data_IF_933019342094
#
_entry.id   IF_933019342094
#
_cell.length_a   1.000
_cell.length_b   1.000
_cell.length_c   1.000
_cell.angle_alpha   90.00
_cell.angle_beta   90.00
_cell.angle_gamma   90.00
#
_symmetry.space_group_name_H-M   'P 1'
#
loop_
_entity.id
_entity.type
_entity.pdbx_description
1 polymer ?
#
# COMPACT_ATOMS: atom_id res chain seq x y z
N UNK A 1 -59.77 -0.69 65.74
CA UNK A 1 -58.36 -1.30 65.08
C UNK A 1 -58.33 -2.02 64.01
N UNK A 2 -58.00 -1.30 62.70
CA UNK A 2 -58.44 -2.21 62.18
C UNK A 2 -57.71 -1.71 60.58
N UNK A 3 -56.33 -2.08 60.28
CA UNK A 3 -55.64 -1.60 58.80
C UNK A 3 -55.99 -2.43 57.97
N UNK A 4 -56.31 -1.84 57.10
CA UNK A 4 -56.50 -2.34 55.76
C UNK A 4 -55.84 -2.23 54.45
N UNK A 5 -55.12 -3.15 54.25
CA UNK A 5 -53.55 -3.03 53.19
C UNK A 5 -53.29 -2.00 52.14
N UNK A 6 -52.79 -0.88 52.27
CA UNK A 6 -52.41 -0.55 50.58
C UNK A 6 -52.11 -1.34 49.70
N UNK A 7 -52.24 -2.06 48.85
CA UNK A 7 -52.29 -2.34 47.43
C UNK A 7 -50.90 -1.70 47.06
N UNK A 8 -49.62 -2.54 46.96
CA UNK A 8 -48.74 -1.89 45.94
C UNK A 8 -49.32 -2.22 44.74
N UNK A 9 -49.30 -1.52 43.75
CA UNK A 9 -48.94 -1.41 42.64
C UNK A 9 -47.64 -1.74 42.09
N UNK A 10 -47.79 -3.18 41.05
CA UNK A 10 -46.51 -4.06 40.76
C UNK A 10 -45.71 -2.82 39.74
N UNK A 11 -44.47 -3.03 40.06
CA UNK A 11 -43.80 -1.76 39.37
C UNK A 11 -43.54 -2.42 37.93
N UNK A 12 -43.84 -1.30 36.91
CA UNK A 12 -43.37 -1.40 35.67
C UNK A 12 -42.04 -2.03 35.63
N UNK A 13 -42.00 -3.09 35.38
CA UNK A 13 -40.68 -4.15 34.40
C UNK A 13 -40.19 -3.11 33.21
N UNK A 14 -39.46 -2.14 33.51
CA UNK A 14 -39.02 -1.06 32.12
C UNK A 14 -38.92 -2.85 31.03
N UNK A 15 -39.51 -3.07 30.31
CA UNK A 15 -38.80 -3.30 29.25
C UNK A 15 -37.21 -3.72 28.25
N UNK A 16 -36.96 -4.75 28.71
CA UNK A 16 -35.60 -5.02 28.50
C UNK A 16 -34.95 -4.11 26.95
N UNK A 17 -34.61 -3.19 26.59
CA UNK A 17 -34.38 -2.67 25.41
C UNK A 17 -32.96 -3.45 24.78
N UNK A 18 -33.49 -4.96 24.04
CA UNK A 18 -33.33 -5.83 23.20
C UNK A 18 -32.15 -4.83 22.19
N UNK A 19 -31.05 -4.75 21.95
CA UNK A 19 -30.00 -4.46 20.90
C UNK A 19 -28.91 -5.56 20.50
N UNK A 20 -28.91 -5.32 19.20
CA UNK A 20 -28.07 -6.67 18.76
C UNK A 20 -26.74 -6.09 18.07
N UNK A 21 -25.96 -5.99 18.90
CA UNK A 21 -24.71 -5.53 17.90
C UNK A 21 -23.68 -6.36 17.36
N UNK A 22 -23.33 -6.36 16.03
CA UNK A 22 -22.62 -7.29 15.33
C UNK A 22 -21.03 -6.60 14.90
N UNK A 23 -20.57 -7.01 15.39
CA UNK A 23 -19.31 -6.42 14.68
C UNK A 23 -18.22 -7.17 13.61
N UNK A 24 -18.13 -6.56 12.35
CA UNK A 24 -17.20 -7.67 11.38
C UNK A 24 -16.25 -7.36 11.18
N UNK A 25 -15.01 -7.59 11.25
CA UNK A 25 -13.41 -6.92 10.78
C UNK A 25 -13.05 -7.09 9.02
N UNK A 26 -13.64 -6.08 8.40
CA UNK A 26 -13.00 -6.25 7.15
C UNK A 26 -12.02 -6.38 6.41
N UNK A 27 -10.79 -5.92 7.44
CA UNK A 27 -9.82 -5.59 6.50
C UNK A 27 -8.65 -4.56 7.47
N UNK A 28 -7.95 -4.22 6.41
CA UNK A 28 -6.87 -3.49 7.36
C UNK A 28 -6.89 -1.86 6.31
N UNK A 29 -6.96 -1.01 6.95
CA UNK A 29 -6.85 0.55 6.30
C UNK A 29 -5.39 0.63 5.26
N UNK A 30 -4.66 -0.52 4.37
CA UNK A 30 -3.60 -0.32 4.04
C UNK A 30 -4.08 -0.86 2.47
N UNK A 31 -3.33 -0.06 1.23
CA UNK A 31 -2.84 -0.11 0.37
C UNK A 31 -1.97 -1.94 0.13
N UNK A 32 -2.16 -2.61 -0.93
CA UNK A 32 -1.54 -3.65 -1.37
C UNK A 32 -0.92 -3.36 -2.88
N UNK A 33 -0.37 -4.37 -3.19
CA UNK A 33 0.13 -4.01 -4.29
C UNK A 33 0.25 -5.63 -5.17
N UNK A 34 0.08 -6.84 -3.93
CA UNK A 34 -0.40 -8.67 -4.67
C UNK A 34 -1.19 -8.71 -4.28
N UNK A 35 -2.17 -9.77 -5.10
CA UNK A 35 -2.77 -10.41 -4.94
C UNK A 35 -2.44 -11.68 -3.69
N UNK A 36 -2.66 -11.84 -2.91
CA UNK A 36 -3.40 -12.15 -1.46
C UNK A 36 -3.24 -13.90 -1.51
N UNK A 37 -2.50 -14.38 -2.69
CA UNK A 37 -2.96 -15.80 -3.54
C UNK A 37 -3.20 -16.83 -2.45
N UNK A 38 -1.66 -17.11 -1.37
CA UNK A 38 -1.20 -17.91 -0.65
C UNK A 38 -2.19 -17.76 0.45
N UNK A 39 -2.25 -16.41 1.18
CA UNK A 39 -3.63 -16.47 1.97
C UNK A 39 -4.86 -17.10 1.75
N UNK A 40 -5.41 -16.85 0.45
CA UNK A 40 -6.66 -18.07 -0.22
C UNK A 40 -6.14 -19.17 -0.06
N UNK A 41 -5.19 -19.59 -0.73
CA UNK A 41 -4.92 -21.41 -0.65
C UNK A 41 -4.69 -21.56 0.41
N UNK A 42 -4.20 -21.27 1.39
CA UNK A 42 -4.54 -21.74 2.91
C UNK A 42 -5.67 -21.76 3.56
N UNK A 43 -6.35 -20.67 3.09
CA UNK A 43 -8.16 -20.93 3.60
C UNK A 43 -8.72 -21.48 2.88
N UNK A 44 -8.51 -21.91 2.08
CA UNK A 44 -8.90 -23.50 0.28
C UNK A 44 -8.55 -24.60 1.49
N UNK A 45 -7.63 -24.79 1.18
CA UNK A 45 -6.61 -25.83 2.04
C UNK A 45 -7.52 -26.43 3.27
N UNK A 46 -7.72 -25.27 4.30
CA UNK A 46 -8.60 -25.28 5.68
C UNK A 46 -9.57 -25.87 5.52
N UNK A 47 -10.40 -25.10 4.45
CA UNK A 47 -11.70 -25.77 3.91
C UNK A 47 -11.97 -27.10 3.99
N UNK A 48 -10.71 -27.09 2.77
CA UNK A 48 -10.57 -28.60 2.04
C UNK A 48 -10.37 -29.69 2.89
N UNK A 49 -9.70 -29.26 4.15
CA UNK A 49 -8.97 -30.25 5.12
C UNK A 49 -10.45 -30.44 6.32
N UNK A 50 -11.39 -29.81 6.45
CA UNK A 50 -12.55 -29.32 7.45
C UNK A 50 -13.91 -30.35 6.65
N UNK A 51 -13.39 -30.06 5.40
CA UNK A 51 -14.74 -30.95 4.70
C UNK A 51 -14.69 -32.44 4.56
N UNK A 52 -13.11 -32.87 4.79
CA UNK A 52 -12.98 -34.39 4.72
C UNK A 52 -12.98 -34.88 5.87
N UNK A 53 -12.56 -33.93 6.81
CA UNK A 53 -12.63 -34.61 8.26
C UNK A 53 -13.96 -34.69 8.97
N UNK A 54 -15.00 -33.61 8.29
CA UNK A 54 -16.42 -33.47 8.95
C UNK A 54 -17.28 -34.59 8.11
N UNK A 55 -17.22 -34.48 6.59
CA UNK A 55 -18.29 -35.27 5.80
C UNK A 55 -17.95 -36.37 5.39
N UNK A 56 -16.21 -36.53 5.02
CA UNK A 56 -16.01 -37.95 4.52
C UNK A 56 -14.61 -38.16 5.38
N UNK A 57 -14.66 -38.70 6.45
CA UNK A 57 -13.62 -39.09 7.44
C UNK A 57 -13.09 -40.79 6.82
N UNK A 58 -14.24 -40.95 6.31
CA UNK A 58 -13.67 -42.60 5.83
C UNK A 58 -12.93 -42.22 4.16
N UNK A 59 -13.08 -41.40 3.71
CA UNK A 59 -12.52 -41.03 2.60
C UNK A 59 -10.94 -40.86 2.45
N UNK A 60 -10.40 -41.88 2.68
CA UNK A 60 -8.92 -42.48 2.88
C UNK A 60 -8.18 -43.67 3.44
N UNK A 61 -7.09 -43.28 3.20
CA UNK A 61 -6.04 -45.31 3.76
C UNK A 61 -6.10 -44.43 5.65
N UNK A 62 -6.62 -43.10 6.10
CA UNK A 62 -5.65 -43.06 7.25
C UNK A 62 -7.11 -41.94 7.97
N UNK A 63 -7.50 -42.31 9.35
CA UNK A 63 -8.25 -41.77 9.95
C UNK A 63 -7.74 -39.77 10.44
N UNK A 64 -8.36 -38.98 9.95
CA UNK A 64 -8.24 -37.27 10.05
C UNK A 64 -7.87 -37.34 11.45
N UNK A 65 -8.18 -37.90 12.50
CA UNK A 65 -7.73 -37.72 14.12
C UNK A 65 -6.79 -37.73 14.12
N UNK A 66 -5.62 -38.47 13.32
CA UNK A 66 -4.30 -39.13 13.48
C UNK A 66 -2.85 -37.61 13.37
N UNK A 67 -4.08 -36.42 12.97
CA UNK A 67 -3.18 -35.00 12.46
C UNK A 67 -3.12 -34.16 13.46
N UNK A 68 -4.13 -34.71 14.60
CA UNK A 68 -4.48 -33.73 15.98
C UNK A 68 -2.89 -33.52 16.60
N UNK A 69 -2.65 -32.42 17.01
CA UNK A 69 -1.26 -32.39 18.01
C UNK A 69 -1.72 -32.82 19.62
N UNK A 70 -1.55 -33.82 19.72
CA UNK A 70 -1.53 -34.29 21.37
C UNK A 70 -0.06 -34.12 22.24
N UNK A 71 -0.20 -33.38 23.19
CA UNK A 71 1.38 -33.05 23.57
C UNK A 71 1.97 -34.04 23.95
N UNK A 72 2.75 -34.31 23.89
CA UNK A 72 3.43 -36.15 24.56
C UNK A 72 2.91 -37.03 24.14
N UNK A 73 2.20 -37.13 23.24
CA UNK A 73 1.26 -38.02 22.84
C UNK A 73 1.42 -37.95 21.19
N UNK A 74 1.80 -39.32 20.39
CA UNK A 74 1.46 -39.32 18.84
C UNK A 74 2.46 -38.52 18.10
N UNK A 75 3.11 -38.82 16.88
CA UNK A 75 3.99 -38.46 15.94
C UNK A 75 4.11 -36.79 15.49
N UNK A 76 5.56 -36.54 15.64
CA UNK A 76 6.10 -35.11 15.45
C UNK A 76 5.87 -34.52 14.39
N UNK A 77 5.01 -35.11 13.46
CA UNK A 77 4.49 -33.69 12.77
C UNK A 77 3.04 -33.41 12.76
N UNK A 78 2.73 -34.02 14.13
CA UNK A 78 1.29 -33.54 14.17
C UNK A 78 1.28 -31.99 14.85
N UNK A 79 2.25 -31.30 15.10
CA UNK A 79 2.49 -30.06 15.56
C UNK A 79 2.40 -29.22 14.25
N UNK A 80 2.68 -29.64 13.41
CA UNK A 80 2.31 -28.81 11.88
C UNK A 80 0.95 -28.97 11.24
N UNK A 81 0.68 -30.77 11.06
CA UNK A 81 -0.65 -30.58 10.30
C UNK A 81 -2.14 -30.26 10.90
N UNK A 82 -1.81 -30.37 12.88
CA UNK A 82 -2.98 -29.39 13.57
C UNK A 82 -3.29 -28.42 13.19
N UNK A 83 -1.97 -27.28 12.20
CA UNK A 83 -2.61 -25.86 12.02
C UNK A 83 -3.66 -25.85 11.21
N UNK A 84 -3.78 -26.66 10.26
CA UNK A 84 -4.79 -26.98 9.13
C UNK A 84 -6.06 -28.02 9.47
N UNK A 85 -6.17 -28.82 10.76
CA UNK A 85 -7.60 -29.20 10.92
C UNK A 85 -8.37 -28.11 11.94
N UNK A 86 -9.73 -28.50 11.77
CA UNK A 86 -10.35 -27.61 12.83
C UNK A 86 -11.67 -28.17 13.00
N UNK A 87 -12.18 -28.14 14.31
CA UNK A 87 -13.19 -28.78 15.53
C UNK A 87 -14.42 -28.76 14.80
N UNK A 88 -14.89 -27.42 14.12
CA UNK A 88 -16.69 -27.20 13.95
C UNK A 88 -16.28 -25.82 13.12
N UNK A 89 -17.33 -26.11 12.39
CA UNK A 89 -17.56 -24.61 11.49
C UNK A 89 -17.41 -23.10 12.00
N UNK A 90 -17.93 -22.66 13.45
CA UNK A 90 -17.18 -21.46 13.84
C UNK A 90 -15.85 -21.51 14.08
N UNK A 91 -15.17 -22.83 14.77
CA UNK A 91 -13.83 -22.36 14.97
C UNK A 91 -13.17 -22.48 13.23
N UNK A 92 -13.44 -23.05 12.27
CA UNK A 92 -12.96 -22.36 11.14
C UNK A 92 -13.40 -21.19 10.15
N UNK A 93 -13.99 -21.09 10.40
CA UNK A 93 -15.00 -19.66 10.12
C UNK A 93 -14.10 -18.55 11.31
N UNK A 94 -13.93 -18.73 11.69
CA UNK A 94 -13.37 -17.32 13.08
C UNK A 94 -11.99 -17.28 12.25
N UNK A 95 -11.09 -18.46 12.16
CA UNK A 95 -9.66 -18.71 11.76
C UNK A 95 -10.20 -17.93 10.38
N UNK A 96 -10.46 -18.33 9.37
CA UNK A 96 -10.93 -17.91 8.19
C UNK A 96 -10.83 -16.29 8.35
N UNK A 97 -12.11 -15.82 8.84
CA UNK A 97 -12.03 -14.71 9.23
C UNK A 97 -10.77 -13.21 10.15
N UNK A 98 -9.95 -14.13 10.72
CA UNK A 98 -8.56 -12.96 11.18
C UNK A 98 -7.53 -13.24 10.05
N UNK A 99 -7.26 -14.60 9.43
CA UNK A 99 -6.26 -14.92 8.46
C UNK A 99 -6.90 -14.02 7.23
N UNK A 100 -8.34 -13.58 6.57
CA UNK A 100 -8.39 -12.97 6.02
C UNK A 100 -8.37 -11.26 6.04
N UNK A 101 -8.53 -10.99 7.11
CA UNK A 101 -7.78 -9.35 7.90
C UNK A 101 -6.79 -9.44 7.55
N UNK A 102 -5.73 -10.34 8.65
CA UNK A 102 -4.21 -9.91 8.91
C UNK A 102 -3.82 -10.28 7.74
N UNK A 103 -3.58 -11.38 6.72
CA UNK A 103 -3.06 -12.07 6.21
C UNK A 103 -2.76 -11.61 4.90
N UNK A 104 -3.64 -10.97 4.15
CA UNK A 104 -3.36 -9.93 2.57
C UNK A 104 -2.49 -8.94 2.98
N UNK A 105 -2.08 -8.07 3.63
CA UNK A 105 -1.33 -7.07 4.14
C UNK A 105 -0.11 -7.52 4.24
N UNK A 106 -0.31 -8.41 5.19
CA UNK A 106 1.09 -9.58 5.67
C UNK A 106 2.18 -9.51 4.22
N UNK A 107 1.37 -10.75 3.57
CA UNK A 107 1.66 -11.31 2.65
C UNK A 107 2.35 -10.45 1.28
N UNK A 108 1.51 -9.45 0.98
CA UNK A 108 1.64 -8.36 0.29
C UNK A 108 3.49 -7.81 0.64
N UNK A 109 3.63 -7.67 2.30
CA UNK A 109 5.19 -7.30 2.48
C UNK A 109 5.61 -7.83 2.63
N UNK A 110 5.36 -9.22 2.86
CA UNK A 110 6.40 -10.77 2.99
C UNK A 110 6.97 -10.90 1.91
N UNK A 111 6.13 -10.97 0.64
CA UNK A 111 5.85 -11.87 -0.26
C UNK A 111 5.32 -13.61 0.36
N UNK A 112 4.65 -14.21 -0.50
CA UNK A 112 4.36 -15.96 -0.50
C UNK A 112 5.29 -16.32 0.04
N UNK A 113 6.69 -16.66 -0.07
CA UNK A 113 6.58 -18.23 0.71
C UNK A 113 7.35 -17.26 2.00
N UNK A 114 8.01 -16.55 2.38
CA UNK A 114 8.13 -15.98 3.75
C UNK A 114 6.80 -15.66 4.57
N UNK A 115 5.54 -15.51 4.03
CA UNK A 115 4.64 -15.25 4.99
C UNK A 115 3.87 -16.69 4.98
N UNK A 116 4.09 -17.84 4.31
CA UNK A 116 3.55 -19.65 4.00
C UNK A 116 4.44 -20.19 5.36
N UNK A 117 5.77 -19.15 5.13
CA UNK A 117 7.16 -20.10 5.74
C UNK A 117 6.61 -19.57 7.46
N UNK A 118 6.27 -18.21 7.79
CA UNK A 118 6.36 -17.94 9.39
C UNK A 118 5.22 -18.15 9.46
N UNK A 119 3.77 -17.89 8.64
CA UNK A 119 2.55 -18.85 9.08
C UNK A 119 2.45 -19.91 9.78
N UNK A 120 3.30 -20.85 9.37
CA UNK A 120 3.94 -22.47 9.75
C UNK A 120 4.75 -22.40 10.68
N UNK A 121 5.66 -21.65 11.09
CA UNK A 121 6.57 -21.49 12.33
C UNK A 121 6.34 -20.66 13.52
N UNK A 122 5.18 -19.80 13.64
CA UNK A 122 4.14 -19.53 14.46
C UNK A 122 3.25 -20.01 14.73
N UNK A 123 2.74 -21.26 13.82
CA UNK A 123 1.67 -22.08 14.53
C UNK A 123 2.35 -23.46 14.99
N UNK A 124 3.39 -23.74 14.82
CA UNK A 124 4.13 -24.78 15.50
C UNK A 124 4.59 -24.57 16.62
N UNK A 125 5.43 -23.08 16.82
CA UNK A 125 5.86 -22.65 17.62
C UNK A 125 4.67 -22.43 19.43
N UNK A 126 3.67 -22.00 18.71
CA UNK A 126 2.10 -21.74 19.12
C UNK A 126 1.77 -23.24 20.25
N UNK A 127 1.81 -24.23 19.12
CA UNK A 127 1.65 -25.83 19.53
C UNK A 127 2.52 -26.10 20.25
N UNK A 128 4.25 -26.20 20.46
CA UNK A 128 4.84 -26.20 21.17
C UNK A 128 4.58 -25.60 22.53
N UNK A 129 4.52 -24.34 23.06
CA UNK A 129 4.25 -23.61 24.10
C UNK A 129 2.55 -23.95 24.61
N UNK A 130 1.90 -24.31 23.99
CA UNK A 130 0.74 -25.33 24.42
C UNK A 130 1.17 -26.09 24.97
N UNK A 131 1.56 -27.54 24.22
CA UNK A 131 2.24 -28.64 24.81
C UNK A 131 3.27 -28.41 26.25
N UNK A 132 4.12 -27.15 26.34
CA UNK A 132 5.02 -26.78 27.38
C UNK A 132 4.14 -26.53 28.40
N UNK A 133 3.35 -25.63 28.56
CA UNK A 133 2.16 -25.29 29.35
C UNK A 133 1.40 -26.28 29.69
N UNK A 134 0.74 -27.15 29.22
CA UNK A 134 -0.21 -28.40 29.62
C UNK A 134 0.92 -29.47 30.34
N UNK A 135 2.02 -29.46 30.10
CA UNK A 135 2.94 -30.65 30.57
C UNK A 135 3.24 -29.89 32.31
N UNK A 136 3.75 -28.72 32.44
CA UNK A 136 3.84 -28.20 33.09
C UNK A 136 2.07 -27.44 34.66
N UNK A 137 1.21 -27.91 33.74
CA UNK A 137 0.29 -28.32 34.70
C UNK A 137 -0.79 -26.72 35.03
N UNK A 138 0.06 -25.41 34.27
CA UNK A 138 -0.06 -24.70 33.95
C UNK A 138 -1.81 -24.17 34.22
N UNK A 139 -2.44 -24.59 33.07
CA UNK A 139 -3.86 -24.20 32.34
C UNK A 139 -5.19 -25.70 32.94
N UNK A 140 -4.17 -25.83 33.65
CA UNK A 140 -5.47 -27.37 33.57
C UNK A 140 -6.16 -28.07 33.15
N UNK A 141 -5.56 -28.35 31.30
CA UNK A 141 -5.72 -28.60 30.04
C UNK A 141 -5.14 -30.01 29.98
N UNK A 142 -4.61 -30.66 30.30
CA UNK A 142 -3.46 -31.62 30.57
C UNK A 142 -5.09 -32.71 29.75
N UNK A 143 -4.33 -33.19 28.50
CA UNK A 143 -4.23 -34.36 27.56
C UNK A 143 -5.26 -33.38 26.55
N UNK A 144 -5.42 -32.78 26.58
CA UNK A 144 -5.95 -31.89 25.47
C UNK A 144 -5.45 -31.75 24.41
N UNK A 145 -6.45 -32.24 23.22
CA UNK A 145 -5.31 -32.10 21.73
C UNK A 145 -5.60 -30.48 21.16
N UNK A 146 -4.48 -30.25 20.49
CA UNK A 146 -4.48 -28.86 19.98
C UNK A 146 -4.88 -29.35 18.58
N UNK A 147 -5.48 -28.61 17.87
CA UNK A 147 -6.03 -28.25 16.13
C UNK A 147 -6.85 -27.21 15.80
N UNK A 148 -5.81 -26.49 14.71
CA UNK A 148 -6.69 -25.38 14.42
C UNK A 148 -5.77 -24.06 13.91
N UNK A 149 -6.01 -22.96 12.88
CA UNK A 149 -5.03 -22.04 12.50
C UNK A 149 -4.61 -21.31 13.34
N UNK A 150 -5.03 -20.60 14.54
CA UNK A 150 -5.93 -19.83 15.66
C UNK A 150 -3.66 -19.36 16.04
N UNK A 151 -3.32 -20.39 16.51
CA UNK A 151 -1.94 -20.18 16.86
C UNK A 151 -1.06 -19.41 16.03
N UNK A 152 -1.10 -19.94 14.69
CA UNK A 152 -0.41 -19.51 13.59
C UNK A 152 -0.82 -17.95 13.24
N UNK A 153 -2.40 -17.77 13.50
CA UNK A 153 -2.86 -16.18 13.04
C UNK A 153 -2.58 -15.45 14.28
N UNK A 154 -2.38 -16.48 15.98
CA UNK A 154 -1.92 -15.24 16.65
C UNK A 154 -0.89 -14.89 16.78
N UNK A 155 0.25 -15.60 16.15
CA UNK A 155 1.37 -15.06 15.84
C UNK A 155 1.05 -14.11 14.81
N UNK A 156 0.51 -13.57 13.74
CA UNK A 156 0.52 -13.01 12.45
C UNK A 156 -0.24 -11.74 13.42
N UNK A 157 -0.64 -11.63 14.31
CA UNK A 157 -1.42 -10.49 14.64
C UNK A 157 -0.28 -9.90 15.49
N UNK A 158 0.01 -10.97 16.26
CA UNK A 158 1.88 -10.15 17.13
C UNK A 158 2.86 -9.69 16.39
N UNK A 159 3.09 -10.37 15.07
CA UNK A 159 3.95 -9.91 13.54
C UNK A 159 3.15 -8.30 13.51
N UNK A 160 1.70 -8.23 13.17
CA UNK A 160 1.22 -7.38 12.48
C UNK A 160 0.83 -6.09 13.59
N UNK A 161 1.09 -6.69 14.67
CA UNK A 161 1.45 -5.50 15.83
C UNK A 161 2.71 -4.35 15.31
N UNK A 162 3.62 -4.88 14.85
CA UNK A 162 4.89 -4.61 15.22
C UNK A 162 4.74 -4.00 13.74
N UNK A 163 4.59 -4.57 12.70
CA UNK A 163 4.93 -4.33 11.18
C UNK A 163 3.84 -2.95 10.73
N UNK A 164 2.56 -3.28 11.57
CA UNK A 164 1.50 -2.36 10.89
C UNK A 164 0.92 -1.80 11.92
N UNK A 165 1.74 -1.17 13.27
CA UNK A 165 1.45 -0.74 14.50
C UNK A 165 0.56 0.20 14.39
N UNK A 166 0.66 1.19 13.04
CA UNK A 166 -0.48 2.44 13.14
C UNK A 166 -1.72 2.15 11.79
N UNK A 167 -1.65 0.99 11.35
CA UNK A 167 -2.80 0.36 11.12
C UNK A 167 -4.01 0.51 11.52
N UNK A 168 -5.25 0.63 10.69
CA UNK A 168 -6.72 0.70 11.28
C UNK A 168 -7.19 -0.39 10.88
N UNK A 169 -7.98 -1.51 12.01
CA UNK A 169 -9.46 -2.35 11.29
C UNK A 169 -10.57 -1.89 10.89
N UNK A 170 -10.95 -1.77 9.42
CA UNK A 170 -12.23 -1.62 9.19
C UNK A 170 -12.99 -2.53 10.32
N UNK A 171 -14.05 -2.19 11.04
CA UNK A 171 -14.95 -2.97 11.76
C UNK A 171 -16.29 -2.46 11.15
N UNK A 172 -17.09 -3.25 10.32
CA UNK A 172 -18.87 -2.81 10.16
C UNK A 172 -19.10 -3.45 11.28
N UNK A 173 -20.38 -2.29 11.45
CA UNK A 173 -20.83 -2.67 12.69
C UNK A 173 -22.42 -2.28 12.23
N UNK A 174 -23.56 -3.55 12.81
CA UNK A 174 -24.86 -3.56 12.66
C UNK A 174 -25.59 -3.61 13.90
N UNK A 175 -26.50 -2.33 14.03
CA UNK A 175 -27.41 -2.28 15.80
C UNK A 175 -28.91 -2.36 14.93
N UNK A 176 -29.10 -4.06 15.26
CA UNK A 176 -30.13 -4.38 14.87
C UNK A 176 -31.68 -3.63 15.90
N UNK A 177 -32.27 -2.79 16.03
CA UNK A 177 -33.47 -2.84 16.92
C UNK A 177 -34.72 -2.45 16.18
N UNK A 178 -35.48 -3.14 15.31
CA UNK A 178 -36.60 -3.57 14.50
C UNK A 178 -37.59 -3.13 15.23
N UNK A 179 -38.03 -3.24 16.33
CA UNK A 179 -39.02 -2.59 17.51
C UNK A 179 -39.08 -1.37 17.57
N UNK A 180 -37.68 -0.66 17.31
CA UNK A 180 -37.39 0.93 17.32
C UNK A 180 -37.30 1.64 16.21
N UNK A 181 -37.19 0.85 15.02
CA UNK A 181 -36.95 2.22 14.45
C UNK A 181 -35.89 2.54 13.71
N UNK A 182 -34.49 2.38 14.55
CA UNK A 182 -33.30 2.81 14.82
C UNK A 182 -31.93 1.53 13.97
N UNK A 183 -32.21 0.73 13.04
CA UNK A 183 -31.63 -0.04 12.26
C UNK A 183 -30.32 0.57 11.90
N UNK A 184 -29.16 0.56 12.21
CA UNK A 184 -28.13 1.25 11.74
C UNK A 184 -26.86 0.56 11.49
N UNK A 185 -26.56 0.68 10.65
CA UNK A 185 -25.15 -0.01 9.74
C UNK A 185 -24.04 1.16 9.40
N UNK A 186 -23.06 0.77 9.84
CA UNK A 186 -22.01 1.62 9.45
C UNK A 186 -20.09 0.88 9.12
N UNK A 187 -19.18 1.66 9.21
CA UNK A 187 -17.95 0.76 9.11
C UNK A 187 -17.02 2.07 10.12
N UNK A 188 -16.29 1.29 10.94
CA UNK A 188 -15.42 2.39 11.93
C UNK A 188 -14.11 1.57 12.29
N UNK A 189 -13.23 2.88 11.97
CA UNK A 189 -11.40 2.34 11.73
C UNK A 189 -11.05 2.21 13.35
N UNK A 190 -10.64 0.80 13.66
CA UNK A 190 -10.39 0.65 15.41
C UNK A 190 -8.64 0.32 15.41
N UNK A 191 -7.80 1.47 15.61
CA UNK A 191 -6.23 1.08 15.50
C UNK A 191 -6.20 -0.47 16.07
N UNK A 192 -4.86 -0.69 15.09
CA UNK A 192 -5.28 -2.23 14.97
C UNK A 192 -4.31 -2.93 16.80
N UNK A 193 -3.58 -1.95 17.05
CA UNK A 193 -2.50 -2.12 18.37
C UNK A 193 -3.88 -2.21 19.63
N UNK A 194 -5.00 -1.07 19.37
CA UNK A 194 -5.87 -1.32 20.59
C UNK A 194 -6.78 -2.68 20.45
N UNK A 195 -7.00 -3.14 19.04
CA UNK A 195 -8.29 -4.65 18.37
C UNK A 195 -6.90 -5.60 19.33
N UNK A 196 -5.95 -6.00 18.82
CA UNK A 196 -5.00 -6.81 19.56
C UNK A 196 -4.56 -6.72 20.68
N UNK A 197 -4.27 -5.46 21.16
CA UNK A 197 -4.10 -5.40 22.74
C UNK A 197 -5.34 -6.00 23.83
N UNK A 198 -6.46 -5.60 23.40
CA UNK A 198 -8.12 -5.97 24.01
C UNK A 198 -8.13 -7.31 24.04
N UNK A 199 -7.95 -7.67 22.86
CA UNK A 199 -7.86 -9.45 22.37
C UNK A 199 -6.42 -10.37 23.60
N UNK A 200 -5.82 -9.47 23.09
CA UNK A 200 -4.60 -10.68 23.86
C UNK A 200 -4.56 -10.54 25.98
N UNK A 201 -5.00 -9.66 25.84
CA UNK A 201 -6.17 -9.58 27.93
C UNK A 201 -6.93 -10.27 27.67
N UNK A 202 -7.79 -10.38 27.00
CA UNK A 202 -9.32 -11.20 26.85
C UNK A 202 -8.60 -12.56 26.39
N UNK A 203 -7.34 -12.50 26.14
CA UNK A 203 -7.21 -13.97 25.92
C UNK A 203 -6.74 -14.94 27.14
N UNK A 204 -5.60 -13.78 28.45
CA UNK A 204 -4.94 -14.07 29.55
C UNK A 204 -6.01 -14.54 30.46
N UNK A 205 -7.06 -13.58 30.38
CA UNK A 205 -8.33 -13.80 31.44
C UNK A 205 -9.25 -14.58 31.41
N UNK A 206 -9.00 -15.84 30.00
CA UNK A 206 -9.76 -16.25 29.39
C UNK A 206 -9.23 -17.63 29.95
N UNK A 207 -7.53 -17.62 29.59
CA UNK A 207 -6.58 -18.81 30.27
C UNK A 207 -6.93 -18.92 31.41
N UNK A 208 -6.67 -17.70 32.27
CA UNK A 208 -6.77 -17.72 33.77
C UNK A 208 -8.12 -18.71 34.26
N UNK A 209 -9.42 -18.75 33.54
CA UNK A 209 -10.61 -19.10 33.91
C UNK A 209 -10.29 -20.48 32.78
N UNK A 210 -9.94 -20.90 32.74
CA UNK A 210 -9.88 -21.72 31.27
C UNK A 210 -10.78 -23.57 32.49
N UNK A 211 -9.78 -23.60 33.16
CA UNK A 211 -9.95 -24.76 33.96
C UNK A 211 -11.36 -24.85 35.20
N UNK A 212 -12.19 -24.01 35.39
CA UNK A 212 -13.14 -23.62 35.84
C UNK A 212 -14.03 -24.06 34.70
N UNK A 213 -14.12 -22.99 34.04
CA UNK A 213 -14.88 -22.90 32.48
C UNK A 213 -15.15 -24.13 31.48
N UNK A 214 -14.22 -25.10 31.93
CA UNK A 214 -14.13 -26.44 31.13
C UNK A 214 -13.58 -25.87 29.08
N UNK A 215 -12.94 -24.64 29.66
CA UNK A 215 -12.57 -24.24 28.02
C UNK A 215 -11.80 -25.60 27.47
N UNK A 216 -12.11 -25.71 26.17
CA UNK A 216 -11.36 -26.50 25.33
C UNK A 216 -10.50 -25.46 24.59
N UNK A 217 -10.32 -24.17 24.68
CA UNK A 217 -9.36 -23.57 23.59
C UNK A 217 -8.00 -23.68 24.41
N UNK A 218 -7.11 -23.88 23.06
CA UNK A 218 -5.12 -23.72 23.40
C UNK A 218 -5.44 -22.96 23.41
N UNK A 219 -5.02 -21.78 25.06
CA UNK A 219 -4.87 -20.35 25.14
C UNK A 219 -3.09 -20.49 25.09
N UNK A 220 -2.57 -21.29 25.34
CA UNK A 220 -1.32 -21.47 25.47
C UNK A 220 -0.09 -21.35 24.10
N UNK A 221 -1.24 -21.61 22.63
CA UNK A 221 -1.12 -21.71 22.02
C UNK A 221 -1.28 -20.13 20.83
N UNK A 222 -2.12 -19.63 21.50
CA UNK A 222 -2.51 -18.40 21.22
C UNK A 222 -1.87 -17.26 21.24
N UNK A 223 -1.25 -17.59 22.96
CA UNK A 223 -0.49 -16.26 23.44
C UNK A 223 1.17 -16.76 23.13
N UNK A 224 1.34 -18.06 22.70
CA UNK A 224 2.71 -18.46 22.17
C UNK A 224 3.10 -18.05 20.85
N UNK A 225 2.26 -18.35 20.33
CA UNK A 225 2.23 -18.05 18.58
C UNK A 225 2.26 -16.24 18.51
N UNK A 226 1.57 -15.88 19.20
CA UNK A 226 2.05 -14.45 19.63
C UNK A 226 2.83 -13.98 20.01
N UNK A 227 3.43 -14.06 21.02
CA UNK A 227 4.87 -13.72 21.56
C UNK A 227 5.77 -13.87 19.85
N UNK A 228 5.89 -14.92 19.50
CA UNK A 228 6.84 -15.55 18.48
C UNK A 228 6.86 -14.47 17.71
N UNK A 229 5.70 -14.04 16.58
CA UNK A 229 5.71 -12.89 16.30
C UNK A 229 5.91 -11.68 16.41
N UNK A 230 5.65 -11.11 17.87
CA UNK A 230 6.56 -10.28 18.15
C UNK A 230 7.93 -9.86 18.00
N UNK A 231 8.34 -11.19 18.60
CA UNK A 231 9.58 -11.56 18.53
C UNK A 231 10.26 -11.52 17.49
N UNK A 232 9.83 -12.18 16.77
CA UNK A 232 10.31 -12.86 15.13
C UNK A 232 10.59 -11.28 13.97
N UNK A 233 9.17 -10.22 14.20
CA UNK A 233 9.02 -9.23 13.66
C UNK A 233 10.38 -8.00 14.38
N UNK A 234 10.18 -8.08 15.37
CA UNK A 234 11.47 -7.45 16.41
C UNK A 234 13.01 -7.55 15.67
N UNK A 235 12.85 -8.94 15.58
CA UNK A 235 13.98 -9.66 15.04
C UNK A 235 15.09 -9.24 13.95
N UNK A 236 13.55 -9.04 12.88
CA UNK A 236 13.84 -8.89 11.34
C UNK A 236 13.85 -7.20 11.33
N UNK A 237 13.67 -6.69 12.32
CA UNK A 237 13.71 -5.70 12.06
C UNK A 237 12.63 -4.76 11.68
N UNK A 238 11.34 -5.11 11.56
CA UNK A 238 10.11 -5.18 11.02
C UNK A 238 9.28 -3.72 11.26
N UNK A 239 9.77 -3.03 12.58
CA UNK A 239 9.28 -1.90 13.01
C UNK A 239 10.12 -0.67 12.35
N UNK A 240 11.32 -0.85 11.96
CA UNK A 240 11.88 0.36 10.58
C UNK A 240 10.69 0.41 9.58
N UNK A 241 10.55 -0.74 8.95
CA UNK A 241 9.88 -0.78 7.75
C UNK A 241 8.26 -0.24 8.19
N UNK A 242 7.25 -0.28 9.45
CA UNK A 242 6.24 -0.01 9.40
C UNK A 242 6.41 1.58 10.07
N UNK A 243 7.36 1.89 10.27
CA UNK A 243 7.86 3.64 10.78
C UNK A 243 7.66 4.01 9.10
N UNK A 244 8.09 3.22 8.20
CA UNK A 244 8.53 4.33 7.06
C UNK A 244 6.95 4.31 6.43
N UNK A 245 6.36 3.23 6.54
CA UNK A 245 4.53 3.10 5.83
C UNK A 245 4.11 3.95 6.15
N UNK A 246 4.09 4.13 8.25
CA UNK A 246 3.47 5.34 8.53
C UNK A 246 3.87 5.93 7.97
N UNK A 247 4.97 7.09 7.73
CA UNK A 247 5.41 8.33 7.51
C UNK A 247 4.45 8.70 5.87
N UNK A 248 4.82 7.60 5.15
CA UNK A 248 3.98 7.75 4.12
C UNK A 248 2.26 7.52 4.00
N UNK A 249 1.63 6.57 5.04
CA UNK A 249 0.39 6.91 5.06
C UNK A 249 -0.12 8.38 5.56
N UNK A 250 0.51 8.85 6.43
CA UNK A 250 0.61 10.01 7.26
C UNK A 250 0.24 11.35 5.79
N UNK A 251 1.82 11.57 5.18
CA UNK A 251 1.93 12.34 4.45
C UNK A 251 0.73 12.51 3.13
N UNK A 252 0.35 11.27 3.04
CA UNK A 252 -1.27 10.93 1.79
C UNK A 252 -2.50 11.60 2.83
N UNK A 253 -2.12 11.53 3.85
CA UNK A 253 -3.71 11.70 4.80
C UNK A 253 -3.52 13.30 4.65
N UNK A 254 -2.39 13.52 5.40
CA UNK A 254 -2.13 15.03 5.28
C UNK A 254 -2.40 16.21 4.14
N UNK A 255 -2.00 15.34 2.89
CA UNK A 255 -2.31 16.00 1.91
C UNK A 255 -3.84 15.64 1.38
N UNK A 256 -4.59 14.79 1.41
CA UNK A 256 -6.03 14.87 1.12
C UNK A 256 -6.44 15.92 2.15
N UNK A 257 -6.16 16.05 3.43
CA UNK A 257 -6.89 17.31 4.75
C UNK A 257 -6.37 18.25 4.07
N UNK A 258 -5.46 18.82 2.88
CA UNK A 258 -5.14 19.94 2.96
C UNK A 258 -3.94 20.60 3.55
N UNK A 259 -3.34 19.78 4.41
CA UNK A 259 -2.01 20.21 5.60
C UNK A 259 -0.94 19.98 4.41
N UNK A 260 -0.63 20.36 3.26
CA UNK A 260 0.40 20.24 2.55
C UNK A 260 1.78 20.35 3.08
N UNK A 261 1.77 21.29 4.06
CA UNK A 261 3.64 21.29 4.94
C UNK A 261 3.40 20.29 5.68
N UNK A 262 3.03 19.83 6.34
CA UNK A 262 2.53 18.31 6.96
C UNK A 262 3.04 17.43 6.36
N UNK A 263 2.28 17.19 5.28
CA UNK A 263 2.20 16.05 4.30
C UNK A 263 3.79 16.16 3.55
N UNK A 264 4.55 17.23 3.11
CA UNK A 264 5.70 17.37 2.77
C UNK A 264 6.75 16.87 3.90
N UNK A 265 6.41 17.43 5.20
CA UNK A 265 7.25 16.53 6.16
C UNK A 265 7.20 15.42 6.06
N UNK A 266 5.88 15.01 6.19
CA UNK A 266 5.94 13.41 6.54
C UNK A 266 6.63 12.68 5.36
N UNK A 267 6.57 12.84 3.75
CA UNK A 267 6.96 12.67 2.65
C UNK A 267 8.64 12.47 2.93
N UNK A 268 9.11 13.79 3.41
CA UNK A 268 10.90 13.89 3.65
C UNK A 268 11.12 12.55 4.67
N UNK A 269 10.01 12.80 5.74
CA UNK A 269 10.52 11.35 6.82
C UNK A 269 10.47 10.03 5.90
N UNK A 270 9.63 9.55 5.17
CA UNK A 270 9.34 8.31 4.25
C UNK A 270 11.03 8.41 3.32
N UNK A 271 11.21 9.38 2.81
CA UNK A 271 12.39 9.23 1.94
C UNK A 271 13.94 9.33 2.61
N UNK A 272 13.74 9.76 4.19
CA UNK A 272 15.12 9.63 4.30
C UNK A 272 15.30 7.46 4.72
N UNK A 273 14.00 7.41 4.95
CA UNK A 273 14.30 5.57 5.09
C UNK A 273 14.31 4.83 3.95
N UNK A 274 13.24 4.94 2.64
CA UNK A 274 13.51 4.65 1.58
C UNK A 274 13.50 5.54 0.29
N UNK A 275 14.99 6.32 0.11
CA UNK A 275 15.47 7.15 -0.48
C UNK A 275 15.54 6.58 -2.01
N UNK A 276 14.83 5.47 -2.60
CA UNK A 276 15.08 4.91 -3.95
C UNK A 276 13.32 5.13 -4.38
N UNK A 277 12.74 5.50 -3.86
CA UNK A 277 11.00 5.44 -3.70
C UNK A 277 11.10 6.67 -4.59
N UNK A 278 11.10 6.01 -6.56
CA UNK A 278 10.82 7.55 -6.93
C UNK A 278 9.57 7.94 -7.20
N UNK A 279 8.31 6.92 -7.02
CA UNK A 279 7.05 7.49 -6.99
C UNK A 279 6.99 8.37 -5.61
N UNK A 280 7.36 8.05 -4.49
CA UNK A 280 7.34 8.99 -3.41
C UNK A 280 8.27 10.38 -3.68
N UNK A 281 8.83 9.88 -4.44
CA UNK A 281 9.84 11.03 -4.42
C UNK A 281 8.90 12.56 -5.23
N UNK A 282 8.36 11.85 -6.89
CA UNK A 282 6.85 12.48 -7.18
C UNK A 282 6.22 12.80 -6.23
N UNK A 283 5.55 12.38 -5.81
CA UNK A 283 4.45 12.55 -4.88
C UNK A 283 4.82 13.90 -3.59
N UNK A 284 6.10 13.74 -3.19
CA UNK A 284 6.93 14.88 -2.62
C UNK A 284 6.65 16.43 -3.45
N UNK A 285 7.35 16.06 -4.25
CA UNK A 285 7.86 17.16 -5.37
C UNK A 285 6.24 17.72 -5.88
N UNK A 286 5.52 17.51 -5.82
CA UNK A 286 3.57 17.59 -5.94
C UNK A 286 3.24 18.13 -4.75
N UNK A 287 3.46 17.59 -3.79
CA UNK A 287 2.85 18.25 -2.20
C UNK A 287 3.79 19.32 -2.23
N UNK A 288 5.26 19.54 -2.31
CA UNK A 288 6.31 20.90 -1.95
C UNK A 288 5.64 21.67 -2.73
N UNK A 289 5.42 21.93 -4.00
CA UNK A 289 4.48 22.51 -5.08
C UNK A 289 3.14 23.50 -4.50
N UNK A 290 2.64 22.27 -4.27
CA UNK A 290 1.11 23.22 -4.19
C UNK A 290 1.11 23.52 -2.46
N UNK A 291 2.41 23.12 -1.79
CA UNK A 291 2.82 23.91 -0.64
C UNK A 291 3.62 25.35 -0.78
N UNK A 292 3.64 26.15 -1.90
CA UNK A 292 4.03 27.33 -2.95
C UNK A 292 5.61 26.93 -2.40
N UNK A 293 5.98 25.68 -1.77
CA UNK A 293 7.90 25.52 -2.12
C UNK A 293 8.07 25.52 -3.44
N UNK A 294 8.36 26.28 -3.79
CA UNK A 294 8.52 26.33 -5.42
C UNK A 294 9.85 25.83 -5.92
N UNK A 295 11.21 26.11 -5.02
CA UNK A 295 12.36 25.58 -5.70
C UNK A 295 12.71 24.20 -5.24
N UNK A 296 12.46 23.86 -3.98
CA UNK A 296 12.32 22.60 -3.66
C UNK A 296 11.14 21.41 -4.65
N UNK A 297 10.39 22.28 -4.59
CA UNK A 297 9.34 21.18 -6.11
C UNK A 297 10.30 20.78 -6.88
N UNK A 298 10.56 22.31 -7.87
CA UNK A 298 11.33 22.20 -8.73
C UNK A 298 12.65 21.15 -9.03
N UNK A 299 13.41 21.27 -7.94
CA UNK A 299 14.53 19.99 -7.66
C UNK A 299 14.21 18.60 -7.82
N UNK A 300 13.19 18.67 -7.31
CA UNK A 300 12.78 17.10 -7.39
C UNK A 300 12.06 16.67 -8.23
N UNK A 301 11.16 17.42 -8.87
CA UNK A 301 10.56 17.26 -10.36
C UNK A 301 11.90 17.15 -11.59
N UNK A 302 13.15 17.65 -11.86
CA UNK A 302 14.08 17.56 -12.36
C UNK A 302 14.50 16.23 -12.19
N UNK A 303 15.08 15.79 -10.80
CA UNK A 303 15.59 14.81 -10.39
C UNK A 303 14.79 13.34 -10.85
N UNK A 304 13.25 13.40 -10.55
CA UNK A 304 12.52 12.70 -11.05
C UNK A 304 12.12 12.27 -12.31
N UNK A 305 12.19 13.25 -13.03
CA UNK A 305 12.03 13.08 -13.95
C UNK A 305 13.44 12.35 -15.05
N UNK A 306 14.57 12.99 -14.66
CA UNK A 306 15.69 12.01 -15.29
C UNK A 306 15.65 10.50 -14.86
N UNK A 307 15.22 10.50 -13.52
CA UNK A 307 15.27 9.12 -13.20
C UNK A 307 13.94 8.22 -13.95
N UNK A 308 12.90 8.60 -14.37
CA UNK A 308 11.82 8.39 -15.00
C UNK A 308 12.06 7.87 -16.77
N UNK A 309 13.04 8.58 -17.09
CA UNK A 309 13.87 8.91 -18.39
C UNK A 309 14.57 7.50 -18.61
N UNK A 310 15.39 7.12 -17.54
CA UNK A 310 16.66 6.26 -17.17
C UNK A 310 15.75 4.84 -16.95
N UNK A 311 14.81 4.71 -16.34
CA UNK A 311 13.88 3.52 -15.88
C UNK A 311 12.51 3.29 -17.20
N UNK A 312 13.20 3.74 -18.41
CA UNK A 312 12.20 3.32 -19.45
C UNK A 312 10.27 3.49 -18.75
N UNK A 313 10.28 4.45 -18.08
CA UNK A 313 8.77 4.89 -17.80
C UNK A 313 8.25 6.41 -18.00
N UNK A 314 8.90 6.38 -19.60
CA UNK A 314 8.89 7.64 -20.70
C UNK A 314 7.90 8.46 -20.86
N UNK A 315 6.12 7.66 -20.42
CA UNK A 315 5.00 8.48 -20.55
C UNK A 315 4.73 9.37 -18.83
N UNK A 316 5.46 8.52 -18.53
CA UNK A 316 5.29 9.38 -16.90
C UNK A 316 6.24 10.20 -16.75
N UNK A 317 7.52 10.60 -17.49
CA UNK A 317 8.48 11.52 -17.38
C UNK A 317 7.83 12.51 -18.07
N UNK A 318 7.23 12.46 -19.53
CA UNK A 318 6.67 13.77 -20.68
C UNK A 318 5.04 14.10 -19.56
N UNK A 319 4.22 13.18 -18.83
CA UNK A 319 3.45 13.86 -17.84
C UNK A 319 3.86 14.76 -16.94
N UNK A 320 5.05 14.33 -16.36
CA UNK A 320 5.83 15.23 -15.22
C UNK A 320 6.19 16.60 -15.69
N UNK A 321 7.00 16.57 -17.70
CA UNK A 321 7.23 17.67 -17.88
C UNK A 321 5.86 18.57 -18.16
N UNK A 322 4.65 18.14 -18.53
CA UNK A 322 3.36 18.88 -19.07
C UNK A 322 2.78 19.28 -17.98
N UNK A 323 3.00 18.53 -16.57
CA UNK A 323 2.46 19.58 -15.19
C UNK A 323 3.50 20.51 -14.74
N UNK A 324 4.42 19.90 -14.73
CA UNK A 324 5.30 21.39 -14.49
C UNK A 324 5.23 22.98 -15.18
N UNK A 325 5.01 22.72 -16.26
CA UNK A 325 5.32 23.13 -17.47
C UNK A 325 3.25 24.43 -17.17
N UNK A 326 2.65 23.38 -16.93
CA UNK A 326 1.11 23.94 -16.56
C UNK A 326 1.36 24.79 -14.96
N UNK A 327 2.00 24.40 -14.30
CA UNK A 327 2.32 24.89 -12.98
C UNK A 327 3.50 25.94 -13.11
N UNK A 328 3.78 26.06 -14.26
CA UNK A 328 5.13 27.25 -14.23
C UNK A 328 6.19 26.72 -13.12
N UNK A 329 6.30 25.69 -13.30
CA UNK A 329 8.05 25.22 -12.56
C UNK A 329 8.45 24.50 -13.43
N UNK A 330 9.31 25.81 -13.15
CA UNK A 330 11.43 25.27 -13.80
C UNK A 330 12.21 24.09 -13.28
N UNK A 331 11.52 23.19 -13.91
CA UNK A 331 12.76 21.82 -13.39
C UNK A 331 14.62 21.90 -13.52
N UNK A 332 14.63 23.19 -14.19
CA UNK A 332 16.22 23.72 -14.51
C UNK A 332 16.67 22.22 -16.07
N UNK A 333 15.80 21.90 -16.48
CA UNK A 333 16.17 21.01 -18.06
C UNK A 333 17.26 22.02 -18.54
N UNK A 334 17.91 20.43 -19.00
CA UNK A 334 19.05 21.18 -19.59
C UNK A 334 18.97 21.15 -21.05
N UNK A 335 19.41 21.69 -22.31
CA UNK A 335 19.20 21.50 -23.84
C UNK A 335 19.45 20.03 -24.48
N UNK A 336 19.83 18.94 -23.81
CA UNK A 336 19.86 17.34 -23.77
C UNK A 336 18.86 17.21 -23.40
N UNK A 337 17.97 17.67 -22.22
CA UNK A 337 16.88 17.26 -21.58
C UNK A 337 15.50 17.38 -22.45
N UNK A 338 15.91 18.64 -23.13
CA UNK A 338 14.52 19.35 -24.00
C UNK A 338 14.63 18.75 -25.25
N UNK A 339 15.66 18.60 -25.25
CA UNK A 339 16.05 17.78 -26.99
C UNK A 339 15.16 16.25 -27.14
N UNK A 340 15.64 15.81 -25.53
CA UNK A 340 14.76 14.24 -25.67
C UNK A 340 13.42 14.20 -25.04
N UNK A 341 12.33 15.45 -24.41
CA UNK A 341 11.34 15.87 -25.15
C UNK A 341 10.41 15.79 -25.84
N UNK A 342 11.61 16.92 -26.46
CA UNK A 342 10.82 16.86 -28.31
C UNK A 342 10.44 15.40 -29.05
N UNK A 343 12.09 15.11 -29.03
CA UNK A 343 11.55 13.85 -29.45
C UNK A 343 10.93 12.83 -29.30
N UNK A 344 10.78 12.59 -28.03
CA UNK A 344 9.54 11.90 -27.66
C UNK A 344 8.17 11.95 -27.73
N UNK A 345 8.07 13.27 -28.03
CA UNK A 345 6.71 13.68 -28.23
C UNK A 345 6.32 13.47 -29.27
N UNK A 346 7.37 13.86 -30.42
CA UNK A 346 7.17 13.77 -32.11
C UNK A 346 6.72 12.36 -32.15
N UNK A 347 7.81 11.17 -31.07
CA UNK A 347 7.65 10.10 -31.51
C UNK A 347 6.10 9.50 -31.27
N UNK A 348 5.36 10.02 -29.98
CA UNK A 348 4.24 10.26 -29.83
C UNK A 348 3.06 10.59 -30.41
N UNK A 349 3.48 11.20 -31.81
CA UNK A 349 2.55 12.30 -33.13
C UNK A 349 2.03 13.61 -32.29
N UNK A 350 2.35 14.09 -31.06
CA UNK A 350 2.37 14.90 -30.28
C UNK A 350 2.96 16.16 -30.71
N UNK A 351 3.07 16.62 -32.22
CA UNK A 351 3.70 17.42 -33.17
C UNK A 351 3.71 18.86 -32.55
N UNK A 352 2.63 19.34 -32.13
CA UNK A 352 2.43 20.77 -31.33
C UNK A 352 3.16 20.55 -29.83
N UNK A 353 3.20 19.72 -29.47
CA UNK A 353 3.47 20.05 -28.00
C UNK A 353 5.39 20.17 -28.45
N UNK A 354 5.75 19.03 -29.55
CA UNK A 354 7.58 18.96 -29.53
C UNK A 354 7.66 20.17 -30.02
N UNK A 355 6.75 21.05 -31.14
CA UNK A 355 7.19 22.35 -31.56
C UNK A 355 7.18 23.26 -30.18
N UNK A 356 6.59 23.08 -29.38
CA UNK A 356 6.57 24.22 -28.10
C UNK A 356 7.96 24.14 -27.45
N UNK A 357 8.31 22.55 -27.27
CA UNK A 357 9.88 22.26 -26.81
C UNK A 357 10.78 22.86 -27.44
N UNK A 358 10.62 22.55 -28.53
CA UNK A 358 11.35 23.32 -29.48
C UNK A 358 11.96 24.50 -29.37
N UNK A 359 10.85 25.55 -29.67
CA UNK A 359 10.35 26.65 -29.37
C UNK A 359 11.48 27.39 -28.12
N UNK A 360 11.05 26.78 -27.14
CA UNK A 360 11.80 26.95 -25.90
C UNK A 360 13.10 26.47 -26.11
N UNK A 361 13.70 25.38 -26.45
CA UNK A 361 14.74 24.72 -26.51
C UNK A 361 15.80 26.02 -27.01
N UNK A 362 15.58 26.20 -28.52
CA UNK A 362 16.15 27.91 -29.42
C UNK A 362 16.64 28.87 -28.59
N UNK A 363 15.27 29.36 -28.23
CA UNK A 363 15.22 30.58 -27.19
C UNK A 363 16.23 30.58 -25.74
N UNK A 364 16.29 29.40 -25.31
CA UNK A 364 17.13 29.35 -23.83
C UNK A 364 18.49 29.15 -24.04
N UNK A 365 18.45 28.29 -25.45
CA UNK A 365 19.92 27.95 -26.01
C UNK A 365 20.17 28.00 -27.42
N UNK A 366 20.14 29.22 -27.77
CA UNK A 366 20.45 29.80 -29.74
C UNK A 366 21.34 29.41 -30.26
N UNK A 367 22.34 29.18 -29.65
CA UNK A 367 24.19 29.06 -30.19
C UNK A 367 24.35 27.46 -29.40
N UNK A 368 23.63 26.63 -29.08
CA UNK A 368 23.81 25.36 -28.87
C UNK A 368 23.67 24.34 -29.89
N UNK A 369 24.20 22.86 -30.26
CA UNK A 369 24.06 22.64 -31.48
C UNK A 369 22.32 21.88 -30.89
N UNK A 370 22.10 21.35 -30.19
CA UNK A 370 20.32 21.01 -30.13
C UNK A 370 19.32 22.32 -30.25
N UNK A 371 19.62 23.38 -30.15
CA UNK A 371 18.34 24.51 -30.39
C UNK A 371 18.86 24.97 -31.40
N UNK A 372 20.24 24.76 -32.47
CA UNK A 372 20.30 24.93 -33.50
C UNK A 372 19.35 23.64 -34.43
N UNK A 373 19.66 22.20 -33.76
CA UNK A 373 18.84 21.40 -34.64
C UNK A 373 17.30 21.70 -33.98
N UNK A 374 17.33 22.21 -33.17
CA UNK A 374 15.75 22.85 -32.94
C UNK A 374 15.13 23.39 -33.57
N UNK A 375 15.74 24.58 -34.37
CA UNK A 375 15.08 25.23 -35.32
C UNK A 375 14.52 24.55 -36.48
N UNK A 376 15.52 23.94 -37.06
CA UNK A 376 15.26 22.83 -38.17
C UNK A 376 14.26 22.13 -38.15
N UNK A 377 14.54 20.97 -37.12
CA UNK A 377 13.35 20.48 -36.71
C UNK A 377 11.60 20.99 -36.50
N UNK A 378 11.95 22.19 -36.21
CA UNK A 378 10.80 23.34 -35.88
C UNK A 378 10.40 23.16 -37.55
N UNK A 379 10.84 23.84 -38.53
CA UNK A 379 10.76 24.07 -40.10
C UNK A 379 10.32 22.93 -40.34
N UNK A 380 10.80 21.92 -40.50
CA UNK A 380 10.77 20.85 -40.77
C UNK A 380 8.81 20.23 -40.56
N UNK A 381 8.41 20.05 -39.07
CA UNK A 381 7.72 19.47 -38.97
C UNK A 381 6.41 20.49 -39.02
N UNK A 382 6.40 21.92 -38.87
CA UNK A 382 5.71 22.98 -39.01
C UNK A 382 5.14 22.71 -40.68
N UNK A 383 6.04 22.36 -41.57
CA UNK A 383 5.64 22.11 -43.26
C UNK A 383 5.12 21.00 -43.15
N UNK A 384 5.37 19.89 -43.11
CA UNK A 384 5.03 18.54 -42.97
C UNK A 384 3.78 17.95 -42.54
N UNK A 385 3.66 18.68 -41.17
CA UNK A 385 2.91 17.34 -40.10
C UNK A 385 1.86 18.60 -39.66
N UNK A 386 1.85 20.24 -39.13
CA UNK A 386 0.87 20.50 -37.81
C UNK A 386 0.69 22.02 -37.94
N UNK A 387 1.86 22.86 -38.92
CA UNK A 387 1.88 24.88 -38.69
C UNK A 387 0.69 24.90 -39.77
N UNK A 388 0.19 25.62 -39.26
CA UNK A 388 -0.85 26.63 -39.98
C UNK A 388 0.39 28.14 -40.99
N UNK A 389 -0.02 28.60 -41.76
CA UNK A 389 0.85 29.26 -43.14
C UNK A 389 1.82 30.51 -41.95
N UNK A 390 0.65 31.15 -40.75
CA UNK A 390 1.49 32.14 -40.11
C UNK A 390 3.15 31.31 -38.92
N UNK A 391 2.98 30.13 -38.71
CA UNK A 391 3.57 29.46 -37.80
C UNK A 391 4.61 29.27 -39.24
N UNK A 392 4.12 28.48 -40.02
CA UNK A 392 5.09 28.37 -40.68
C UNK A 392 6.04 29.16 -40.95
N UNK A 393 5.72 30.58 -41.52
CA UNK A 393 6.63 31.85 -41.79
C UNK A 393 7.34 32.13 -40.43
N UNK A 394 6.77 31.91 -39.03
CA UNK A 394 7.47 32.43 -38.05
C UNK A 394 8.73 31.35 -37.88
N UNK A 395 8.32 30.07 -37.94
CA UNK A 395 9.93 29.16 -37.81
C UNK A 395 10.80 29.42 -39.33
N UNK A 396 10.27 29.73 -40.21
CA UNK A 396 11.08 30.10 -41.20
C UNK A 396 12.47 31.52 -41.18
N UNK A 397 11.45 32.59 -40.82
CA UNK A 397 12.25 33.58 -40.16
C UNK A 397 13.14 33.48 -39.13
N UNK A 398 12.53 32.72 -37.59
CA UNK A 398 13.60 32.62 -36.98
C UNK A 398 14.53 31.76 -37.25
N UNK A 399 14.42 31.02 -38.12
CA UNK A 399 15.75 30.08 -38.48
C UNK A 399 16.66 30.86 -39.91
N UNK A 400 15.77 31.83 -40.65
CA UNK A 400 16.81 33.05 -41.39
C UNK A 400 17.53 33.70 -40.44
N UNK A 401 17.39 34.07 -39.08
CA UNK A 401 17.55 34.92 -38.27
C UNK A 401 18.64 34.34 -37.61
N UNK A 402 18.83 32.96 -36.81
CA UNK A 402 19.11 32.50 -35.84
C UNK A 402 20.23 31.29 -36.53
N UNK A 403 20.25 30.79 -37.42
CA UNK A 403 20.56 29.50 -37.62
C UNK A 403 21.83 29.45 -38.51
N UNK A 404 23.32 29.16 -37.91
CA UNK A 404 24.00 29.34 -38.23
C UNK A 404 24.76 28.98 -39.63
N UNK A 405 25.67 29.55 -40.45
CA UNK A 405 26.00 28.81 -41.79
C UNK A 405 26.53 27.37 -41.64
N UNK A 406 26.24 26.54 -42.44
CA UNK A 406 26.61 25.48 -42.89
C UNK A 406 25.31 24.30 -43.59
N UNK A 407 25.58 22.83 -43.38
CA UNK A 407 25.01 21.63 -43.76
C UNK A 407 23.26 22.05 -43.52
N UNK A 408 23.09 22.44 -42.54
CA UNK A 408 21.64 22.54 -41.89
C UNK A 408 20.95 23.57 -42.53
N UNK A 409 21.64 24.61 -42.60
CA UNK A 409 21.09 25.82 -43.41
C UNK A 409 21.17 25.68 -44.95
N UNK A 410 21.82 25.25 -45.46
CA UNK A 410 21.96 24.78 -47.12
C UNK A 410 20.43 23.77 -46.66
N UNK A 411 20.39 22.92 -46.52
CA UNK A 411 19.30 21.95 -46.28
C UNK A 411 17.90 22.99 -46.59
N UNK A 412 17.90 23.75 -45.29
CA UNK A 412 16.46 24.54 -45.16
C UNK A 412 16.12 25.69 -46.42
N UNK A 413 17.70 26.07 -47.31
CA UNK A 413 17.57 27.01 -48.29
C UNK A 413 16.77 26.10 -49.27
N UNK A 414 17.59 24.90 -49.76
CA UNK A 414 16.99 24.13 -50.91
C UNK A 414 15.60 23.25 -50.97
N UNK A 415 15.20 22.52 -49.09
CA UNK A 415 14.26 22.26 -49.41
C UNK A 415 13.04 23.00 -48.82
N UNK A 416 13.09 24.14 -48.00
CA UNK A 416 12.17 25.27 -47.53
C UNK A 416 12.49 26.44 -48.00
N UNK A 417 13.10 26.45 -48.99
CA UNK A 417 13.22 28.32 -49.30
C UNK A 417 13.34 29.59 -48.82
N UNK A 418 14.18 28.49 -47.69
CA UNK A 418 14.74 29.31 -46.07
C UNK A 418 15.33 31.13 -47.10
N UNK A 419 14.56 32.06 -46.57
CA UNK A 419 14.61 33.54 -46.99
C UNK A 419 16.59 33.62 -46.80
N UNK A 420 16.86 34.99 -47.42
CA UNK A 420 18.46 34.92 -46.80
C UNK A 420 18.41 36.14 -46.40
N UNK A 421 18.21 35.37 -45.01
CA UNK A 421 18.32 36.19 -43.49
C UNK A 421 19.07 37.60 -43.77
N UNK A 422 18.63 38.94 -43.52
CA UNK A 422 19.18 40.08 -43.03
C UNK A 422 20.54 40.34 -42.69
N UNK A 423 21.76 40.31 -43.30
CA UNK A 423 22.84 40.66 -42.71
C UNK A 423 22.49 41.53 -41.36
N UNK A 424 23.14 40.80 -40.35
CA UNK A 424 23.21 41.75 -39.44
C UNK A 424 23.87 43.35 -39.64
N UNK A 425 23.55 44.06 -39.71
CA UNK A 425 24.25 45.42 -39.87
C UNK A 425 25.44 45.14 -38.51
N UNK A 426 26.74 45.59 -39.58
CA UNK A 426 28.03 45.38 -38.62
C UNK A 426 27.50 46.68 -37.41
N UNK A 427 28.03 46.53 -36.22
CA UNK A 427 27.95 47.57 -35.21
C UNK A 427 29.38 48.06 -35.56
N UNK A 428 29.33 49.71 -36.03
CA UNK A 428 30.63 50.49 -36.31
C UNK A 428 31.47 50.00 -34.81
N UNK A 429 32.88 49.92 -35.27
CA UNK A 429 33.60 49.66 -34.28
C UNK A 429 33.66 50.66 -32.61
N UNK A 430 33.84 50.16 -31.67
CA UNK A 430 34.79 50.22 -30.86
C UNK A 430 36.42 50.29 -30.66
N UNK A 431 36.93 50.94 -31.69
CA UNK A 431 38.26 51.27 -31.08
C UNK A 431 38.83 51.30 -29.93
#
# INVERSE_FOLDING_TARGET
MGRSVRERRPAHVREGRMYFFYFYPLGLDRDRRRRPVLTWTLMAVMAGVFAWMRYFPDAGAVDPWRFVFYPGDGPPWTVTTAVFMHAGWFHLLGNLLYLHVIGPPLEDRLGPWRFGLYFLLLGNFGNLVHGLVSALGLLNQGGLGVMGASGAIAGLLGFGLVRLYDARVEVAWWVLAPLMGQNRAGKSPVPLVVAVLMWVVLQVIQAALAGETGSRVSFGAHLGGFVMGVLMALALGELKWGRAEAARARARRYFREGHFHAAAGAWSEYLERVPDDGDARLDLARTLHVADRKAEAATLFGRSYRALLGGSRVDLALQVYDETVRGRIDMGLGPADLARVASYKEKQLDYRGALDVYRRLHREHPRHPQGQRALVRGVVLCHGKVGDEAERQAWLEAAAADLAAGSWRDFLIREFALPAGRRAVPVPGRD
#
